data_IF_025691537023
#
_entry.id   IF_025691537023
#
_cell.length_a   1.000
_cell.length_b   1.000
_cell.length_c   1.000
_cell.angle_alpha   90.00
_cell.angle_beta   90.00
_cell.angle_gamma   90.00
#
_symmetry.space_group_name_H-M   'P 1'
#
loop_
_entity.id
_entity.type
_entity.pdbx_description
1 polymer ?
#
# COMPACT_ATOMS: atom_id res chain seq x y z
N UNK A 1 47.90 38.48 16.78
CA UNK A 1 47.38 37.27 17.70
C UNK A 1 45.85 37.93 16.95
N UNK A 2 45.65 37.51 15.94
CA UNK A 2 44.47 37.89 14.96
C UNK A 2 43.99 36.89 13.76
N UNK A 3 44.76 35.99 13.67
CA UNK A 3 44.55 34.64 12.67
C UNK A 3 43.67 34.09 13.92
N UNK A 4 43.70 33.50 14.47
CA UNK A 4 42.24 32.59 15.58
C UNK A 4 41.29 32.55 15.06
N UNK A 5 40.54 33.67 15.41
CA UNK A 5 39.11 34.60 14.83
C UNK A 5 38.05 34.55 13.34
N UNK A 6 39.74 34.47 12.36
CA UNK A 6 39.13 34.03 11.02
C UNK A 6 38.89 33.07 10.55
N UNK A 7 38.83 31.99 10.99
CA UNK A 7 38.48 30.07 10.84
C UNK A 7 37.53 29.58 11.21
N UNK A 8 36.86 30.20 12.68
CA UNK A 8 35.95 30.15 13.08
C UNK A 8 34.27 30.49 12.82
N UNK A 9 34.55 31.33 11.74
CA UNK A 9 33.32 32.02 11.22
C UNK A 9 32.84 31.43 9.99
N UNK A 10 34.01 30.55 9.09
CA UNK A 10 33.81 30.04 7.99
C UNK A 10 33.22 28.51 8.18
N UNK A 11 33.44 27.86 9.17
CA UNK A 11 32.77 26.65 9.50
C UNK A 11 31.72 26.13 9.66
N UNK A 12 31.20 26.98 10.18
CA UNK A 12 29.44 27.39 11.03
C UNK A 12 28.82 27.32 8.99
N UNK A 13 29.49 28.39 8.83
CA UNK A 13 28.77 28.50 7.01
C UNK A 13 28.25 27.38 6.63
N UNK A 14 29.35 26.52 6.99
CA UNK A 14 29.76 25.33 5.76
C UNK A 14 28.83 24.23 6.63
N UNK A 15 28.92 24.35 7.57
CA UNK A 15 28.31 23.06 8.67
C UNK A 15 26.70 23.47 8.53
N UNK A 16 25.85 24.58 8.52
CA UNK A 16 24.83 24.88 8.60
C UNK A 16 24.02 24.37 7.08
N UNK A 17 24.98 24.61 6.05
CA UNK A 17 24.86 24.41 4.34
C UNK A 17 24.29 23.07 4.26
N UNK A 18 25.58 21.97 5.17
CA UNK A 18 25.66 20.59 5.13
C UNK A 18 24.36 19.86 5.68
N UNK A 19 23.76 20.69 6.61
CA UNK A 19 22.94 20.18 7.81
C UNK A 19 21.51 20.79 6.59
N UNK A 20 21.19 21.46 6.48
CA UNK A 20 20.08 22.28 5.77
C UNK A 20 19.74 21.11 3.86
N UNK A 21 21.02 20.65 3.41
CA UNK A 21 21.07 19.66 2.80
C UNK A 21 20.90 18.32 3.16
N UNK A 22 20.95 17.92 4.33
CA UNK A 22 20.64 16.71 4.88
C UNK A 22 18.93 16.49 5.36
N UNK A 23 18.81 17.67 5.99
CA UNK A 23 17.43 17.52 6.00
C UNK A 23 16.89 17.65 5.12
N UNK A 24 16.82 18.48 3.70
CA UNK A 24 16.22 18.36 2.80
C UNK A 24 16.44 17.20 1.89
N UNK A 25 16.97 16.11 1.61
CA UNK A 25 17.54 14.99 1.64
C UNK A 25 16.88 14.15 2.03
N UNK A 26 16.20 14.68 3.49
CA UNK A 26 15.44 13.18 4.21
C UNK A 26 13.65 13.67 3.86
N UNK A 27 13.43 14.70 3.50
CA UNK A 27 12.17 15.27 3.27
C UNK A 27 11.62 14.75 1.56
N UNK A 28 12.16 14.54 0.91
CA UNK A 28 11.69 13.70 -0.20
C UNK A 28 11.83 12.25 -0.35
N UNK A 29 11.51 11.73 0.69
CA UNK A 29 11.15 9.88 0.67
C UNK A 29 9.32 10.16 1.00
N UNK A 30 8.40 10.17 -0.08
CA UNK A 30 7.16 10.37 0.12
C UNK A 30 6.76 9.07 0.08
N UNK A 31 5.92 8.78 1.54
CA UNK A 31 5.42 7.13 1.35
C UNK A 31 3.76 8.02 1.30
N UNK A 32 3.35 7.64 0.51
CA UNK A 32 1.69 7.43 0.71
C UNK A 32 0.75 6.82 1.28
N UNK A 33 0.01 6.62 2.44
CA UNK A 33 -0.45 5.78 3.48
C UNK A 33 -1.63 6.22 2.91
N UNK A 34 -2.89 5.02 3.08
CA UNK A 34 -4.30 5.24 3.47
C UNK A 34 -5.00 4.78 4.76
N UNK A 35 -5.60 5.07 5.11
CA UNK A 35 -6.65 4.51 5.80
C UNK A 35 -7.79 4.51 5.51
N UNK A 36 -8.42 3.71 5.69
CA UNK A 36 -9.91 3.51 5.35
C UNK A 36 -10.30 3.47 7.11
N UNK A 37 -11.52 4.86 7.04
CA UNK A 37 -12.44 5.31 8.30
C UNK A 37 -13.85 4.86 7.91
N UNK A 38 -14.50 4.22 8.83
CA UNK A 38 -15.76 4.10 8.53
C UNK A 38 -16.46 5.12 9.06
N UNK A 39 -16.91 6.15 8.26
CA UNK A 39 -18.10 6.87 8.38
C UNK A 39 -19.43 6.22 8.92
N UNK A 40 -20.35 7.11 8.60
CA UNK A 40 -22.26 6.62 9.03
C UNK A 40 -22.67 5.73 7.99
N UNK A 41 -22.63 5.66 6.49
CA UNK A 41 -22.42 4.85 6.01
C UNK A 41 -21.70 4.64 4.96
N UNK A 42 -20.52 4.71 4.80
CA UNK A 42 -19.43 5.08 3.35
C UNK A 42 -18.07 4.78 4.30
N UNK A 43 -17.24 3.87 2.94
CA UNK A 43 -15.61 3.80 3.51
C UNK A 43 -15.18 4.99 3.16
N UNK A 44 -14.87 5.96 3.79
CA UNK A 44 -13.92 7.01 3.32
C UNK A 44 -12.39 6.61 3.57
N UNK A 45 -11.64 6.73 2.55
CA UNK A 45 -10.02 6.71 1.83
C UNK A 45 -9.69 7.75 2.06
N UNK A 46 -8.78 7.77 3.15
CA UNK A 46 -7.86 9.28 3.04
C UNK A 46 -6.59 8.92 2.32
N UNK A 47 -5.99 9.39 1.45
CA UNK A 47 -4.91 9.39 0.37
C UNK A 47 -4.21 10.80 1.67
N UNK A 48 -2.92 10.00 2.56
CA UNK A 48 -2.13 10.73 2.74
C UNK A 48 -0.22 10.36 2.60
N UNK A 49 0.23 11.93 2.29
CA UNK A 49 1.45 11.77 1.42
C UNK A 49 2.25 11.98 3.10
N UNK A 50 2.11 11.35 4.44
CA UNK A 50 2.79 12.20 5.25
C UNK A 50 3.32 10.69 6.12
N UNK A 51 4.58 10.34 6.28
CA UNK A 51 4.93 9.34 7.07
C UNK A 51 4.94 9.23 8.38
N UNK A 52 4.57 10.32 8.89
CA UNK A 52 3.88 10.05 10.57
C UNK A 52 2.33 9.68 10.21
N UNK A 53 1.87 10.11 9.06
CA UNK A 53 0.41 9.43 9.08
C UNK A 53 0.73 8.16 8.76
N UNK A 54 1.88 7.12 8.18
CA UNK A 54 1.53 6.35 7.51
C UNK A 54 2.35 5.66 8.90
N UNK A 55 3.45 5.79 9.78
CA UNK A 55 3.91 4.91 10.60
C UNK A 55 3.12 4.80 11.94
N UNK A 56 1.92 5.74 12.10
CA UNK A 56 0.76 5.69 12.82
C UNK A 56 0.21 4.95 12.60
N UNK A 57 -0.48 4.27 11.34
CA UNK A 57 -1.67 3.50 10.58
C UNK A 57 -0.73 1.96 10.13
N UNK A 58 0.20 1.99 10.52
CA UNK A 58 1.03 0.61 10.13
C UNK A 58 2.54 1.00 10.76
N UNK A 59 2.65 -0.39 11.46
CA UNK A 59 3.47 -0.81 12.61
C UNK A 59 4.36 -0.99 11.81
N UNK A 60 5.98 -0.27 12.24
CA UNK A 60 7.22 -0.32 11.47
C UNK A 60 7.68 -1.89 11.89
N UNK A 61 7.71 -2.57 12.55
CA UNK A 61 7.51 -4.32 12.78
C UNK A 61 6.97 -5.04 11.47
N UNK A 62 5.61 -4.30 10.93
CA UNK A 62 5.51 -4.99 10.06
C UNK A 62 5.83 -4.55 8.74
N UNK A 63 6.50 -3.72 8.26
CA UNK A 63 7.13 -3.34 7.45
C UNK A 63 8.72 -3.77 7.37
N UNK A 64 9.31 -4.02 8.34
CA UNK A 64 10.58 -4.87 8.59
C UNK A 64 10.31 -6.06 8.32
N UNK A 65 9.24 -7.08 8.98
CA UNK A 65 8.62 -8.08 8.69
C UNK A 65 8.74 -8.77 6.67
N UNK A 66 7.96 -7.52 6.32
CA UNK A 66 7.56 -7.71 4.88
C UNK A 66 8.99 -7.86 3.82
N UNK A 67 10.14 -6.70 4.27
CA UNK A 67 11.04 -6.67 4.09
C UNK A 67 11.91 -7.66 4.07
N UNK A 68 11.78 -8.74 5.03
CA UNK A 68 12.69 -9.85 5.46
C UNK A 68 12.42 -10.98 4.62
N UNK A 69 11.31 -10.68 4.62
CA UNK A 69 10.09 -12.44 4.01
C UNK A 69 9.53 -12.72 3.07
N UNK A 70 9.08 -11.47 2.44
CA UNK A 70 8.08 -11.28 1.03
C UNK A 70 9.16 -10.54 0.04
N UNK A 71 9.64 -9.68 0.44
CA UNK A 71 10.87 -8.92 -0.59
C UNK A 71 11.91 -9.96 -1.18
N UNK A 72 11.72 -10.31 -2.60
CA UNK A 72 13.21 -10.83 -2.81
C UNK A 72 14.38 -10.24 -2.58
N UNK A 73 14.98 -11.53 -2.38
CA UNK A 73 16.96 -10.52 -2.20
C UNK A 73 17.56 -10.34 -2.74
N UNK A 74 17.06 -10.43 -4.27
CA UNK A 74 18.14 -9.53 -5.70
C UNK A 74 17.48 -8.08 -5.60
N UNK A 75 15.76 -8.00 -4.69
CA UNK A 75 15.34 -6.55 -5.39
C UNK A 75 16.24 -5.73 -4.21
N UNK A 76 16.50 -3.93 -5.06
CA UNK A 76 17.24 -3.49 -4.55
C UNK A 76 16.76 -2.08 -4.13
N UNK A 77 15.44 -2.05 -4.66
CA UNK A 77 14.32 -0.93 -4.23
C UNK A 77 14.36 -0.68 -2.06
N UNK A 78 13.41 0.31 -2.16
CA UNK A 78 13.16 0.27 -0.98
C UNK A 78 11.44 -0.12 -0.58
N UNK A 79 11.69 -1.23 0.31
CA UNK A 79 10.48 -1.68 0.86
C UNK A 79 9.49 -0.75 1.98
N UNK A 80 10.10 0.17 2.04
CA UNK A 80 8.99 1.25 2.48
C UNK A 80 8.29 2.49 1.80
N UNK A 81 8.24 1.66 0.20
CA UNK A 81 7.71 2.35 -0.68
C UNK A 81 6.50 1.37 -0.78
N UNK A 82 5.94 0.50 0.18
CA UNK A 82 4.75 -0.45 0.08
C UNK A 82 4.02 0.71 0.23
N UNK A 83 2.43 0.76 -0.09
CA UNK A 83 1.49 1.32 0.56
C UNK A 83 0.60 -0.09 1.47
N UNK A 84 0.09 0.84 2.77
CA UNK A 84 -0.27 -0.31 3.71
C UNK A 84 -1.58 0.26 3.67
N UNK A 85 -3.16 -0.04 4.05
CA UNK A 85 -4.12 -0.18 4.31
C UNK A 85 -4.44 -0.97 5.62
N UNK A 86 -4.54 0.05 6.80
CA UNK A 86 -4.97 -0.36 7.95
C UNK A 86 -6.63 -0.47 7.95
N UNK A 87 -7.08 -1.74 7.87
CA UNK A 87 -8.87 -1.56 8.16
C UNK A 87 -9.19 -2.12 9.00
N UNK A 88 -10.08 -1.31 9.96
CA UNK A 88 -10.25 -1.42 11.46
C UNK A 88 -12.18 -1.30 11.41
N UNK A 89 -13.07 -2.22 11.33
CA UNK A 89 -14.24 -2.05 11.36
C UNK A 89 -14.91 -2.31 12.93
N UNK A 90 -15.86 -1.10 13.45
CA UNK A 90 -16.39 -1.92 14.37
C UNK A 90 -16.27 -3.25 14.63
N UNK A 91 -16.36 -4.21 16.13
CA UNK A 91 -16.40 -5.69 16.10
C UNK A 91 -14.91 -6.09 15.80
N UNK A 92 -14.10 -5.90 14.75
CA UNK A 92 -12.69 -6.08 14.84
C UNK A 92 -11.89 -5.81 16.35
N UNK A 93 -11.41 -7.19 16.61
CA UNK A 93 -10.30 -7.24 17.86
C UNK A 93 -9.22 -6.32 17.48
N UNK A 94 -8.18 -6.00 16.10
CA UNK A 94 -7.57 -6.06 15.82
C UNK A 94 -7.43 -5.58 14.23
N UNK A 95 -6.88 -4.49 13.96
CA UNK A 95 -6.66 -4.39 12.35
C UNK A 95 -6.04 -5.59 11.28
N UNK A 96 -6.96 -5.41 10.20
CA UNK A 96 -6.17 -6.32 8.84
C UNK A 96 -5.49 -5.06 8.53
N UNK A 97 -4.06 -5.61 7.88
CA UNK A 97 -3.29 -4.70 7.19
C UNK A 97 -3.20 -5.12 5.87
N UNK A 98 -3.55 -4.68 4.85
CA UNK A 98 -3.60 -4.93 3.38
C UNK A 98 -2.45 -4.41 3.02
N UNK A 99 -1.57 -4.72 2.52
CA UNK A 99 0.03 -4.17 1.81
C UNK A 99 -0.73 -4.58 0.34
N UNK A 100 -0.43 -2.94 -0.34
CA UNK A 100 -1.09 -2.33 -1.68
C UNK A 100 0.44 -2.30 -2.20
N UNK A 101 0.86 -3.51 -3.26
CA UNK A 101 1.71 -3.37 -3.81
C UNK A 101 2.01 -2.45 -5.42
N UNK A 102 0.44 -2.22 -5.65
CA UNK A 102 0.48 -0.97 -7.21
C UNK A 102 0.80 0.12 -6.05
N UNK A 103 2.07 0.74 -6.72
CA UNK A 103 2.91 2.02 -6.14
C UNK A 103 1.73 2.84 -6.39
N UNK A 104 0.65 3.26 -5.76
CA UNK A 104 -0.33 4.83 -6.20
C UNK A 104 0.21 5.83 -7.04
N UNK A 105 0.22 5.58 -8.13
CA UNK A 105 0.08 7.19 -8.47
C UNK A 105 1.23 7.97 -8.30
N UNK A 106 2.17 7.44 -8.34
CA UNK A 106 3.46 8.47 -8.88
C UNK A 106 3.41 9.02 -9.81
N UNK A 107 2.90 9.83 -10.11
CA UNK A 107 3.05 11.20 -11.42
C UNK A 107 3.68 10.55 -12.68
N UNK A 108 4.56 9.30 -12.69
CA UNK A 108 5.21 9.22 -13.86
C UNK A 108 5.68 8.33 -14.73
N UNK A 109 4.55 7.40 -14.37
CA UNK A 109 4.53 6.03 -15.44
C UNK A 109 3.15 5.75 -15.51
N UNK A 110 2.20 6.22 -16.59
CA UNK A 110 0.97 5.88 -17.23
C UNK A 110 1.36 4.57 -17.15
N UNK A 111 0.02 3.53 -16.77
CA UNK A 111 -0.03 2.41 -16.81
C UNK A 111 0.14 1.58 -17.91
N UNK A 112 0.13 2.50 -19.12
CA UNK A 112 0.72 2.16 -20.51
C UNK A 112 2.02 2.88 -20.84
N UNK A 113 3.33 2.22 -20.43
CA UNK A 113 4.17 2.85 -21.17
C UNK A 113 5.25 2.42 -20.50
N UNK A 114 5.29 2.05 -18.97
CA UNK A 114 6.54 1.63 -18.27
C UNK A 114 7.44 0.25 -18.51
N UNK A 115 8.49 0.09 -18.68
CA UNK A 115 8.74 -1.30 -18.86
C UNK A 115 8.99 -2.03 -17.77
N UNK A 116 9.24 -3.41 -17.97
CA UNK A 116 8.56 -4.36 -17.08
C UNK A 116 9.98 -4.59 -16.03
N UNK A 117 10.91 -3.89 -16.67
CA UNK A 117 12.35 -3.98 -15.91
C UNK A 117 11.69 -2.56 -15.11
N UNK A 118 11.40 -1.46 -15.57
CA UNK A 118 11.43 -0.37 -14.73
C UNK A 118 9.97 -0.59 -13.49
N UNK A 119 9.24 -1.67 -13.74
CA UNK A 119 8.41 -2.08 -12.85
C UNK A 119 8.81 -2.73 -11.68
N UNK A 120 9.88 -4.07 -12.04
CA UNK A 120 10.65 -4.81 -11.57
C UNK A 120 11.12 -4.29 -10.47
N UNK A 121 11.77 -3.27 -10.72
CA UNK A 121 12.52 -2.15 -10.31
C UNK A 121 11.85 -1.47 -8.71
N UNK A 122 10.71 -1.10 -9.44
CA UNK A 122 10.06 -0.33 -8.44
C UNK A 122 8.81 -1.03 -7.59
N UNK A 123 8.53 -2.35 -8.03
CA UNK A 123 7.30 -3.33 -6.99
C UNK A 123 7.78 -4.57 -7.62
N UNK A 124 8.11 -5.36 -6.51
CA UNK A 124 8.72 -6.60 -6.62
C UNK A 124 7.82 -7.38 -7.23
N UNK A 125 6.65 -7.11 -6.22
CA UNK A 125 5.31 -8.16 -6.88
C UNK A 125 4.43 -7.93 -7.73
N UNK A 126 5.03 -6.63 -8.61
CA UNK A 126 4.23 -6.56 -9.64
C UNK A 126 4.47 -7.15 -11.09
N UNK A 127 3.92 -7.95 -11.61
CA UNK A 127 4.41 -8.12 -13.35
C UNK A 127 3.51 -7.42 -13.70
N UNK A 128 3.75 -7.54 -15.27
CA UNK A 128 2.64 -6.81 -16.24
C UNK A 128 1.23 -6.50 -15.95
N UNK A 129 0.50 -7.46 -15.80
CA UNK A 129 -0.56 -8.36 -15.85
C UNK A 129 -1.54 -8.06 -14.48
N UNK A 130 -0.84 -8.50 -13.29
CA UNK A 130 -0.59 -8.72 -11.95
C UNK A 130 -0.28 -8.28 -10.84
N UNK A 131 -0.32 -8.13 -9.20
CA UNK A 131 0.32 -7.87 -8.78
C UNK A 131 -0.20 -8.60 -7.40
N UNK A 132 0.60 -9.43 -5.87
CA UNK A 132 0.61 -9.91 -5.16
C UNK A 132 -0.02 -9.24 -3.80
N UNK A 133 -0.93 -9.52 -3.62
CA UNK A 133 -1.34 -8.53 -2.26
C UNK A 133 -1.09 -9.61 -1.25
N UNK A 134 -0.96 -8.56 -0.23
CA UNK A 134 -0.70 -9.50 1.52
C UNK A 134 -1.55 -9.04 2.26
N UNK A 135 -2.24 -9.70 3.12
CA UNK A 135 -2.54 -8.88 4.21
C UNK A 135 -1.93 -9.83 5.88
N UNK A 136 -2.15 -9.00 6.35
CA UNK A 136 -1.26 -9.31 8.06
C UNK A 136 -2.39 -8.96 9.20
N UNK A 137 -1.90 -9.42 10.16
CA UNK A 137 -2.67 -9.63 11.45
C UNK A 137 -1.56 -9.23 12.48
N UNK A 138 -1.97 -8.10 12.98
CA UNK A 138 -1.24 -8.51 14.43
C UNK A 138 -2.05 -9.07 15.49
N UNK A 139 -0.80 -10.08 16.21
CA UNK A 139 -1.66 -10.53 17.63
C UNK A 139 -0.24 -10.53 18.37
N UNK A 140 -0.14 -10.31 19.94
CA UNK A 140 0.64 -10.06 20.47
C UNK A 140 1.92 -9.61 20.36
N UNK A 141 1.52 -8.63 19.45
CA UNK A 141 2.93 -7.75 18.82
C UNK A 141 3.84 -8.90 18.08
N UNK A 142 2.97 -9.73 17.18
CA UNK A 142 3.50 -10.59 15.89
C UNK A 142 2.42 -10.35 15.06
N UNK A 143 3.11 -10.04 14.11
CA UNK A 143 2.57 -10.19 12.20
C UNK A 143 2.34 -11.80 11.68
N UNK A 144 1.25 -12.04 11.24
CA UNK A 144 0.95 -13.01 10.56
C UNK A 144 0.36 -12.61 9.54
N UNK A 145 0.89 -13.52 8.09
CA UNK A 145 0.06 -13.88 6.71
C UNK A 145 -1.04 -14.39 7.01
N UNK A 146 -2.30 -13.46 6.57
CA UNK A 146 -3.42 -14.06 6.29
C UNK A 146 -3.69 -14.19 5.21
N UNK A 147 -3.39 -13.32 3.73
CA UNK A 147 -4.20 -13.34 2.28
C UNK A 147 -3.00 -13.21 1.83
N UNK A 148 -2.64 -13.74 0.69
CA UNK A 148 -1.82 -13.53 -0.27
C UNK A 148 -2.72 -14.13 -1.58
N UNK A 149 -2.60 -13.23 -2.85
CA UNK A 149 -3.11 -13.58 -4.16
C UNK A 149 -2.78 -12.93 -5.07
N UNK A 150 -2.33 -13.15 -6.17
CA UNK A 150 -2.12 -12.39 -7.60
C UNK A 150 -3.72 -11.62 -7.95
N UNK A 151 -3.59 -10.53 -7.72
CA UNK A 151 -5.24 -9.66 -8.37
C UNK A 151 -4.29 -9.14 -9.41
N UNK A 152 -5.26 -9.02 -10.51
CA UNK A 152 -4.97 -8.16 -12.13
C UNK A 152 -5.55 -6.89 -11.79
N UNK A 153 -4.41 -6.18 -12.68
CA UNK A 153 -4.80 -4.72 -12.15
C UNK A 153 -5.34 -3.85 -13.20
N UNK A 154 -6.55 -4.25 -13.94
CA UNK A 154 -7.12 -3.35 -14.80
C UNK A 154 -8.75 -3.03 -14.73
N UNK A 155 -8.96 -2.04 -14.21
CA UNK A 155 -10.31 -1.33 -14.37
C UNK A 155 -10.32 0.10 -15.04
N UNK A 156 -11.42 0.19 -15.65
CA UNK A 156 -11.38 1.30 -15.90
C UNK A 156 -11.42 2.47 -15.14
N UNK A 157 -11.11 4.11 -15.25
CA UNK A 157 -11.47 5.07 -14.58
C UNK A 157 -12.68 4.90 -13.64
N UNK A 158 -12.30 5.58 -12.59
CA UNK A 158 -13.51 5.69 -11.57
C UNK A 158 -14.31 4.22 -10.90
N UNK A 159 -13.85 3.12 -11.60
CA UNK A 159 -14.58 1.96 -10.31
C UNK A 159 -13.37 1.83 -9.55
N UNK A 160 -13.76 1.73 -8.60
CA UNK A 160 -13.41 1.15 -6.86
C UNK A 160 -12.48 -0.52 -6.90
N UNK A 161 -10.83 -0.54 -7.33
CA UNK A 161 -10.47 -1.31 -7.27
C UNK A 161 -10.90 -2.56 -6.16
N UNK A 162 -10.40 -2.17 -5.05
CA UNK A 162 -10.62 -2.57 -3.58
C UNK A 162 -12.11 -2.30 -2.44
N UNK A 163 -13.02 -3.02 -2.32
CA UNK A 163 -13.73 -2.44 -1.19
C UNK A 163 -13.70 -3.78 0.17
N UNK A 164 -14.70 -3.77 1.05
CA UNK A 164 -14.13 -4.15 2.58
C UNK A 164 -15.68 -4.18 2.52
N UNK A 165 -16.55 -5.26 3.03
CA UNK A 165 -17.62 -5.99 3.47
C UNK A 165 -17.53 -5.07 4.85
N UNK A 166 -18.91 -5.19 4.80
CA UNK A 166 -19.51 -3.87 6.36
C UNK A 166 -19.64 -5.10 7.67
N UNK A 167 -19.79 -6.63 6.90
CA UNK A 167 -20.19 -7.66 7.78
C UNK A 167 -18.67 -8.31 8.38
N UNK A 168 -18.90 -8.67 9.45
CA UNK A 168 -17.42 -9.91 9.81
C UNK A 168 -17.67 -10.85 9.95
N UNK A 169 -17.25 -11.68 8.98
CA UNK A 169 -17.23 -13.05 9.48
C UNK A 169 -15.57 -13.29 10.30
N UNK A 170 -15.37 -14.32 11.09
CA UNK A 170 -14.95 -14.62 11.92
C UNK A 170 -14.21 -13.57 12.83
N UNK A 171 -14.89 -12.24 12.66
CA UNK A 171 -14.25 -11.07 13.60
C UNK A 171 -13.28 -10.32 12.24
N UNK A 172 -13.63 -10.29 11.06
CA UNK A 172 -12.80 -9.50 9.96
C UNK A 172 -14.12 -9.44 8.55
N UNK A 173 -13.49 -8.71 8.31
CA UNK A 173 -14.18 -7.86 6.78
C UNK A 173 -13.80 -9.05 5.82
N UNK A 174 -14.74 -9.31 4.73
CA UNK A 174 -14.72 -10.18 3.52
C UNK A 174 -13.82 -8.77 2.73
N UNK A 175 -12.90 -9.17 1.92
CA UNK A 175 -12.13 -8.15 0.65
C UNK A 175 -13.15 -8.42 -0.46
N UNK A 176 -13.29 -7.71 -1.34
CA UNK A 176 -13.42 -7.80 -2.47
C UNK A 176 -12.37 -6.89 -3.29
N UNK A 177 -11.96 -7.47 -4.37
CA UNK A 177 -11.16 -6.91 -5.94
C UNK A 177 -12.14 -7.21 -7.13
N UNK A 178 -11.74 -6.37 -7.60
CA UNK A 178 -12.75 -5.88 -8.66
C UNK A 178 -11.35 -5.75 -10.18
N UNK A 179 -11.84 -6.82 -11.35
CA UNK A 179 -10.93 -6.68 -12.44
C UNK A 179 -12.02 -6.64 -13.40
N UNK A 180 -11.52 -6.04 -14.79
CA UNK A 180 -11.51 -6.67 -16.22
C UNK A 180 -11.97 -8.16 -16.44
N UNK A 181 -13.16 -8.68 -17.05
CA UNK A 181 -13.10 -10.34 -16.81
C UNK A 181 -12.09 -9.97 -18.38
N UNK A 182 -11.81 -11.41 -18.45
CA UNK A 182 -11.18 -12.30 -19.73
C UNK A 182 -11.66 -12.03 -20.91
N UNK A 183 -13.19 -12.21 -20.36
CA UNK A 183 -14.13 -12.46 -22.13
C UNK A 183 -15.11 -10.82 -22.04
N UNK A 184 -14.79 -10.11 -22.70
CA UNK A 184 -15.42 -8.86 -23.22
C UNK A 184 -16.79 -8.99 -23.06
N UNK A 185 -17.24 -8.81 -21.67
CA UNK A 185 -18.45 -8.29 -21.64
C UNK A 185 -17.96 -6.87 -21.23
N UNK A 186 -18.50 -6.33 -22.32
CA UNK A 186 -18.16 -4.86 -22.64
C UNK A 186 -18.94 -3.83 -21.04
N UNK A 187 -19.53 -4.28 -20.36
CA UNK A 187 -20.51 -3.33 -19.51
C UNK A 187 -20.28 -4.30 -18.40
N UNK A 188 -19.32 -4.72 -17.78
CA UNK A 188 -19.08 -5.83 -16.16
C UNK A 188 -17.88 -5.65 -16.08
N UNK A 189 -17.71 -5.79 -14.48
CA UNK A 189 -16.37 -6.18 -14.09
C UNK A 189 -16.64 -7.20 -13.09
N UNK A 190 -15.71 -8.29 -13.36
CA UNK A 190 -15.82 -9.54 -12.33
C UNK A 190 -15.12 -8.80 -11.20
N UNK A 191 -15.76 -9.39 -9.68
CA UNK A 191 -15.66 -9.18 -8.12
C UNK A 191 -15.44 -10.62 -7.78
N UNK A 192 -13.98 -10.88 -7.17
CA UNK A 192 -13.66 -11.45 -6.61
C UNK A 192 -13.87 -11.72 -5.23
N UNK A 193 -14.67 -12.19 -3.99
CA UNK A 193 -15.13 -12.12 -2.59
C UNK A 193 -14.07 -12.75 -2.29
N UNK A 194 -12.91 -12.03 -0.82
CA UNK A 194 -12.14 -13.20 0.05
C UNK A 194 -12.70 -12.45 0.72
N UNK A 195 -13.28 -13.94 1.97
CA UNK A 195 -13.49 -14.28 3.71
C UNK A 195 -12.49 -15.14 4.28
N UNK A 196 -12.13 -14.20 5.31
CA UNK A 196 -11.47 -15.03 6.68
C UNK A 196 -12.45 -16.32 6.99
N UNK A 197 -12.17 -17.41 7.08
CA UNK A 197 -12.00 -19.07 7.53
C UNK A 197 -11.47 -19.05 8.82
N UNK A 198 -11.46 -18.39 9.64
CA UNK A 198 -10.53 -18.32 10.64
C UNK A 198 -9.16 -18.13 10.89
N UNK A 199 -8.80 -18.50 9.93
CA UNK A 199 -7.27 -18.78 9.72
C UNK A 199 -6.66 -17.92 8.76
N UNK A 200 -7.08 -17.73 7.82
CA UNK A 200 -6.30 -17.07 6.61
C UNK A 200 -7.86 -16.59 5.85
N UNK A 201 -7.56 -15.97 4.98
CA UNK A 201 -8.40 -15.54 3.87
C UNK A 201 -8.65 -16.52 2.55
N UNK A 202 -9.97 -17.05 2.25
CA UNK A 202 -9.90 -17.91 1.12
C UNK A 202 -10.79 -17.29 -0.05
N UNK A 203 -11.12 -17.33 -1.48
CA UNK A 203 -12.32 -17.32 -2.36
C UNK A 203 -13.33 -17.97 -1.78
N UNK A 204 -14.52 -16.69 -1.41
CA UNK A 204 -15.84 -17.09 -1.36
C UNK A 204 -16.48 -17.28 -2.41
N UNK A 205 -16.86 -15.72 -3.33
CA UNK A 205 -17.50 -15.64 -4.10
C UNK A 205 -16.86 -15.12 -5.37
N UNK A 206 -17.40 -15.28 -6.65
CA UNK A 206 -17.53 -14.56 -7.89
C UNK A 206 -18.67 -14.29 -8.80
N UNK A 207 -18.61 -13.65 -8.92
CA UNK A 207 -19.87 -12.15 -9.55
C UNK A 207 -19.26 -11.43 -10.50
N UNK A 208 -20.58 -10.52 -11.09
CA UNK A 208 -20.40 -9.87 -12.34
C UNK A 208 -21.14 -8.55 -11.52
N UNK A 209 -20.78 -7.83 -11.52
CA UNK A 209 -21.40 -6.07 -11.64
C UNK A 209 -21.14 -5.19 -12.86
N UNK A 210 -21.98 -4.43 -13.31
CA UNK A 210 -22.19 -3.72 -14.23
C UNK A 210 -21.32 -2.17 -13.70
N UNK A 211 -21.42 -2.05 -14.94
CA UNK A 211 -20.24 -0.81 -15.03
C UNK A 211 -21.03 0.34 -14.28
N UNK A 212 -20.96 1.41 -13.53
CA UNK A 212 -21.97 2.26 -12.74
C UNK A 212 -22.16 3.22 -13.96
N UNK A 213 -23.41 3.02 -14.45
CA UNK A 213 -24.13 4.55 -15.22
C UNK A 213 -23.41 5.40 -15.27
N UNK A 214 -22.86 6.27 -15.67
CA UNK A 214 -22.39 8.27 -15.63
C UNK A 214 -23.45 9.00 -15.99
#
# INVERSE_FOLDING_TARGET
MTISMMLEQNWWKTFIKLSMAIICLFSLMACQSVTATLGSDELSYELRDDWNYAVKVVPAALMEKIAQNDVPSDWSGDPRRFAAIAILQKGQKTPLYLIEPSLLRLDGCPQRGCSAELLAQRSPFCGEIACLYFAYLEENGRFSKVFEEYIPKYLPPNYPFFRVSKQLNHGLPCLEFAFLPDRIDPEAVQVNTFCCNGWKYVGDRQYFEPFPEN
#
